data_IF_145266235777
#
_entry.id   IF_145266235777
#
_cell.length_a   1.000
_cell.length_b   1.000
_cell.length_c   1.000
_cell.angle_alpha   90.00
_cell.angle_beta   90.00
_cell.angle_gamma   90.00
#
_symmetry.space_group_name_H-M   'P 1'
#
loop_
_entity.id
_entity.type
_entity.pdbx_description
1 polymer ?
#
# COMPACT_ATOMS: atom_id res chain seq x y z
N UNK A 1 -7.75 23.80 -0.45
CA UNK A 1 -8.06 22.68 -0.14
C UNK A 1 -7.91 23.07 1.83
N UNK A 2 -9.19 22.82 2.38
CA UNK A 2 -9.36 23.39 3.49
C UNK A 2 -8.78 22.05 4.41
N UNK A 3 -8.05 22.63 6.15
CA UNK A 3 -7.67 21.73 6.92
C UNK A 3 -8.19 20.65 7.24
N UNK A 4 -9.88 20.79 7.16
CA UNK A 4 -10.47 19.38 7.47
C UNK A 4 -10.65 18.44 5.78
N UNK A 5 -10.87 18.76 4.98
CA UNK A 5 -10.52 18.72 3.50
C UNK A 5 -8.96 17.09 3.51
N UNK A 6 -8.05 18.04 3.79
CA UNK A 6 -6.98 17.06 4.37
C UNK A 6 -6.74 16.53 5.13
N UNK A 7 -7.16 16.55 6.34
CA UNK A 7 -7.77 15.34 7.42
C UNK A 7 -8.65 14.36 6.77
N UNK A 8 -9.44 14.39 6.11
CA UNK A 8 -10.32 13.73 5.51
C UNK A 8 -9.73 12.63 4.79
N UNK A 9 -8.73 13.42 4.02
CA UNK A 9 -8.27 12.64 2.68
C UNK A 9 -7.11 11.89 3.56
N UNK A 10 -6.47 12.16 4.29
CA UNK A 10 -5.64 11.25 5.30
C UNK A 10 -6.52 10.16 5.96
N UNK A 11 -7.72 10.36 6.68
CA UNK A 11 -7.99 9.25 7.16
C UNK A 11 -9.05 8.34 5.87
N UNK A 12 -8.98 8.65 4.75
CA UNK A 12 -9.79 8.24 3.76
C UNK A 12 -8.17 6.79 3.21
N UNK A 13 -7.24 7.61 3.00
CA UNK A 13 -6.20 6.62 2.89
C UNK A 13 -5.62 5.81 3.85
N UNK A 14 -5.93 5.93 5.36
CA UNK A 14 -5.36 5.38 6.32
C UNK A 14 -6.92 3.75 6.38
N UNK A 15 -7.82 4.13 6.04
CA UNK A 15 -8.83 2.96 5.98
C UNK A 15 -8.75 2.38 4.89
N UNK A 16 -8.62 2.83 3.66
CA UNK A 16 -8.36 2.30 2.22
C UNK A 16 -6.87 1.40 2.17
N UNK A 17 -5.90 1.63 3.20
CA UNK A 17 -4.89 0.88 3.40
C UNK A 17 -5.10 -0.02 3.99
N UNK A 18 -6.01 -0.37 4.93
CA UNK A 18 -6.01 -1.65 6.04
C UNK A 18 -7.54 -2.15 5.00
N UNK A 19 -7.83 -1.97 4.21
CA UNK A 19 -8.82 -2.52 3.22
C UNK A 19 -7.84 -3.14 2.35
N UNK A 20 -6.78 -2.51 1.93
CA UNK A 20 -6.31 -3.20 0.62
C UNK A 20 -4.97 -4.43 1.64
N UNK A 21 -4.57 -4.45 2.85
CA UNK A 21 -3.86 -5.17 3.03
C UNK A 21 -4.85 -6.83 3.14
N UNK A 22 -6.15 -6.44 4.15
CA UNK A 22 -7.01 -7.46 4.04
C UNK A 22 -7.17 -8.41 3.19
N UNK A 23 -7.26 -7.43 1.61
CA UNK A 23 -7.49 -8.27 0.72
C UNK A 23 -6.33 -8.87 -0.04
N UNK A 24 -5.04 -8.58 0.63
CA UNK A 24 -3.48 -8.84 0.07
C UNK A 24 -3.47 -10.51 0.60
N UNK A 25 -4.17 -10.31 1.88
CA UNK A 25 -3.94 -11.32 2.84
C UNK A 25 -5.26 -12.40 2.01
N UNK A 26 -6.32 -11.83 1.90
CA UNK A 26 -7.05 -13.19 1.23
C UNK A 26 -6.78 -13.61 -0.48
N UNK A 27 -6.15 -12.91 -0.82
CA UNK A 27 -5.28 -13.21 -2.07
C UNK A 27 -4.43 -14.50 -1.98
N UNK A 28 -3.35 -14.54 -0.97
CA UNK A 28 -2.14 -15.28 -0.67
C UNK A 28 -3.08 -16.52 0.62
N UNK A 29 -4.03 -16.18 0.96
CA UNK A 29 -4.93 -17.58 1.12
C UNK A 29 -5.87 -18.23 0.26
N UNK A 30 -5.63 -17.52 -0.91
CA UNK A 30 -6.26 -18.96 -2.03
C UNK A 30 -7.71 -18.41 -2.49
N UNK A 31 -8.28 -16.91 -1.44
CA UNK A 31 -9.69 -16.59 -1.87
C UNK A 31 -9.80 -15.86 -3.60
N UNK A 32 -10.73 -16.30 -3.88
CA UNK A 32 -11.06 -14.97 -4.90
C UNK A 32 -11.34 -13.71 -4.87
N UNK A 33 -10.79 -13.15 -4.94
CA UNK A 33 -10.59 -11.49 -5.18
C UNK A 33 -11.14 -10.96 -6.17
N UNK A 34 -11.64 -10.21 -6.49
CA UNK A 34 -11.28 -9.43 -7.84
C UNK A 34 -9.86 -9.08 -8.43
N UNK A 35 -9.51 -8.93 -9.70
CA UNK A 35 -7.89 -8.78 -9.65
C UNK A 35 -7.77 -7.21 -10.10
N UNK A 36 -8.86 -6.60 -10.66
CA UNK A 36 -9.18 -5.52 -10.61
C UNK A 36 -9.09 -3.96 -10.42
N UNK A 37 -8.58 -4.21 -8.88
CA UNK A 37 -8.46 -2.91 -8.38
C UNK A 37 -7.17 -2.63 -7.82
N UNK A 38 -6.31 -2.68 -7.92
CA UNK A 38 -4.78 -1.72 -7.31
C UNK A 38 -4.43 -1.41 -8.53
N UNK A 39 -3.81 -0.51 -8.15
CA UNK A 39 -2.90 0.57 -8.79
C UNK A 39 -1.71 0.09 -8.79
N UNK A 40 -0.74 -0.45 -9.92
CA UNK A 40 0.31 -0.72 -9.81
C UNK A 40 1.62 0.30 -9.31
N UNK A 41 1.33 1.18 -9.49
CA UNK A 41 1.79 2.11 -9.60
C UNK A 41 1.56 3.36 -8.31
N UNK A 42 2.47 3.34 -7.57
CA UNK A 42 2.15 4.49 -6.40
C UNK A 42 1.46 5.78 -6.59
N UNK A 43 1.98 6.03 -7.66
CA UNK A 43 1.49 7.72 -8.34
C UNK A 43 0.14 7.40 -8.58
N UNK A 44 -0.52 6.35 -8.68
CA UNK A 44 -1.48 5.87 -9.47
C UNK A 44 -2.79 6.06 -8.66
N UNK A 45 -2.52 5.60 -7.27
CA UNK A 45 -3.97 5.29 -6.59
C UNK A 45 -4.28 6.71 -5.71
N UNK A 46 -5.39 6.67 -4.89
CA UNK A 46 -6.18 7.62 -4.97
C UNK A 46 -5.14 8.95 -3.92
N UNK A 47 -4.47 7.50 -3.14
CA UNK A 47 -3.68 8.60 -2.06
C UNK A 47 -2.38 9.14 -2.63
N UNK A 48 -1.33 8.37 -3.61
CA UNK A 48 -0.58 8.85 -4.55
C UNK A 48 -1.33 10.35 -5.43
N UNK A 49 -1.84 9.97 -5.80
CA UNK A 49 -2.47 11.12 -6.92
C UNK A 49 -2.78 12.43 -5.82
N UNK A 50 -3.21 12.44 -4.38
CA UNK A 50 -3.39 13.31 -3.95
C UNK A 50 -1.99 13.61 -3.05
N UNK A 51 -1.50 12.62 -2.90
CA UNK A 51 0.22 12.66 -2.46
C UNK A 51 1.17 13.90 -3.29
N UNK A 52 1.57 13.51 -4.61
CA UNK A 52 1.96 14.67 -5.13
C UNK A 52 0.68 15.47 -6.33
N UNK A 53 -0.02 15.82 -5.86
CA UNK A 53 -0.81 16.88 -5.97
C UNK A 53 -1.41 18.00 -5.33
N UNK A 54 -2.52 17.96 -4.96
CA UNK A 54 -3.07 19.01 -3.88
C UNK A 54 -2.25 18.65 -2.58
N UNK A 55 -1.81 17.76 -1.94
CA UNK A 55 -1.18 17.17 -0.84
C UNK A 55 0.23 17.85 -0.55
N UNK A 56 0.82 18.05 -2.19
CA UNK A 56 1.79 19.06 -1.11
C UNK A 56 2.05 20.24 -0.90
N UNK A 57 0.87 20.83 -0.55
CA UNK A 57 1.03 22.50 0.44
C UNK A 57 1.47 21.63 1.65
N UNK A 58 0.96 20.31 2.22
CA UNK A 58 2.08 19.59 3.39
C UNK A 58 3.19 18.99 3.41
N UNK A 59 4.08 19.77 2.32
CA UNK A 59 5.27 19.36 2.52
C UNK A 59 6.63 19.76 3.14
N UNK A 60 6.16 20.91 3.70
CA UNK A 60 7.05 21.27 5.18
C UNK A 60 6.88 20.54 6.74
N UNK A 61 5.77 19.58 6.73
CA UNK A 61 5.71 18.60 7.80
C UNK A 61 6.38 17.75 7.79
N UNK A 62 7.56 17.76 8.51
CA UNK A 62 8.53 16.20 8.65
C UNK A 62 7.53 15.13 8.01
N UNK A 63 6.51 14.77 8.21
CA UNK A 63 5.87 13.42 8.39
C UNK A 63 4.87 12.83 6.69
N UNK A 64 4.58 14.30 6.59
CA UNK A 64 4.61 14.42 4.80
C UNK A 64 5.93 13.54 3.85
N UNK A 65 7.44 14.35 4.35
CA UNK A 65 8.54 13.77 3.49
C UNK A 65 9.17 12.38 3.77
N UNK A 66 8.30 12.07 5.48
CA UNK A 66 9.02 10.65 5.60
C UNK A 66 8.01 9.31 5.10
N UNK A 67 6.77 9.82 4.39
CA UNK A 67 6.33 9.06 3.67
C UNK A 67 6.46 8.29 2.55
N UNK A 68 7.33 9.22 1.57
CA UNK A 68 7.30 8.70 0.28
C UNK A 68 7.82 7.58 -0.01
N UNK A 69 9.16 7.19 0.85
CA UNK A 69 9.64 5.96 0.79
C UNK A 69 8.81 5.23 1.41
N UNK A 70 8.41 4.50 2.23
CA UNK A 70 7.32 3.40 2.78
C UNK A 70 6.62 3.51 1.74
N UNK A 71 5.60 4.53 1.28
CA UNK A 71 4.70 4.28 0.65
C UNK A 71 5.21 3.50 -1.01
N UNK A 72 6.27 3.98 -1.68
CA UNK A 72 6.87 3.35 -3.07
C UNK A 72 7.52 2.29 -2.46
N UNK A 73 7.80 1.55 -1.28
CA UNK A 73 7.90 0.54 -0.76
C UNK A 73 6.99 -0.59 -0.47
N UNK A 74 6.15 -0.13 -0.24
CA UNK A 74 4.54 -0.99 0.28
C UNK A 74 4.19 -1.02 -1.32
N UNK A 75 3.80 -0.28 -2.49
CA UNK A 75 3.31 -0.65 -3.55
C UNK A 75 4.45 -1.89 -4.51
N UNK A 76 6.30 -1.55 -4.45
CA UNK A 76 6.74 -2.58 -4.63
C UNK A 76 6.85 -3.99 -4.11
N UNK A 77 6.69 -3.92 -2.80
CA UNK A 77 6.41 -5.48 -2.41
C UNK A 77 4.86 -5.77 -2.69
N UNK A 78 3.88 -5.17 -2.62
CA UNK A 78 3.03 -5.68 -3.07
C UNK A 78 2.79 -6.69 -4.90
N UNK A 79 3.91 -5.64 -5.56
CA UNK A 79 4.04 -5.94 -6.85
C UNK A 79 4.62 -7.38 -7.11
N UNK A 80 5.41 -7.52 -6.10
CA UNK A 80 6.44 -9.08 -5.83
C UNK A 80 5.37 -10.26 -5.58
N UNK A 81 4.77 -9.57 -4.89
CA UNK A 81 3.36 -10.83 -4.15
C UNK A 81 2.61 -11.20 -5.41
N UNK A 82 2.09 -10.00 -5.95
CA UNK A 82 1.42 -9.68 -7.39
C UNK A 82 1.52 -10.86 -8.38
N UNK A 83 2.96 -10.52 -8.62
CA UNK A 83 4.08 -11.33 -9.92
C UNK A 83 4.53 -12.89 -9.43
N UNK A 84 4.23 -12.92 -7.66
CA UNK A 84 4.90 -14.45 -7.59
C UNK A 84 3.43 -15.24 -7.73
N UNK A 85 1.82 -14.67 -7.48
CA UNK A 85 0.91 -15.14 -7.55
C UNK A 85 0.41 -15.89 -8.87
N UNK A 86 0.65 -14.15 -9.51
CA UNK A 86 0.00 -14.29 -10.93
C UNK A 86 0.75 -14.53 -12.49
N UNK A 87 2.29 -13.87 -12.09
CA UNK A 87 2.49 -14.43 -13.44
C UNK A 87 2.35 -16.08 -13.74
N UNK A 88 1.83 -16.35 -14.81
CA UNK A 88 1.76 -17.65 -15.40
C UNK A 88 3.08 -17.93 -16.14
N UNK A 89 4.20 -19.07 -16.01
CA UNK A 89 4.93 -19.32 -16.94
C UNK A 89 4.06 -19.29 -17.87
N UNK A 90 4.82 -18.96 -19.04
CA UNK A 90 4.20 -18.78 -20.52
C UNK A 90 4.88 -20.53 -21.01
N UNK A 91 4.23 -21.75 -20.68
CA UNK A 91 4.14 -22.91 -20.94
C UNK A 91 2.80 -23.63 -21.01
N UNK A 92 1.97 -23.71 -21.45
CA UNK A 92 2.15 -24.12 -22.55
C UNK A 92 2.46 -25.00 -23.81
N UNK A 93 3.45 -25.40 -22.56
CA UNK A 93 4.42 -26.30 -23.47
C UNK A 93 3.92 -28.27 -22.12
N UNK A 94 3.20 -28.65 -22.29
CA UNK A 94 2.68 -29.95 -22.49
C UNK A 94 3.41 -30.97 -21.76
N UNK A 95 2.27 -30.68 -20.60
CA UNK A 95 2.05 -32.02 -19.82
C UNK A 95 2.91 -33.14 -19.46
N UNK A 96 4.20 -33.06 -18.95
CA UNK A 96 4.79 -34.07 -18.25
C UNK A 96 4.91 -33.87 -17.05
N UNK A 97 4.63 -33.08 -15.90
CA UNK A 97 5.57 -33.35 -14.80
C UNK A 97 4.48 -32.33 -13.81
N UNK A 98 3.51 -33.43 -13.31
CA UNK A 98 2.61 -32.87 -12.33
C UNK A 98 3.70 -33.00 -10.40
N UNK A 99 4.31 -33.43 -10.59
CA UNK A 99 5.02 -33.36 -8.85
C UNK A 99 5.92 -32.22 -8.69
N UNK A 100 6.98 -31.97 -9.77
CA UNK A 100 7.72 -30.71 -10.04
C UNK A 100 6.59 -28.96 -9.97
N UNK A 101 5.57 -29.63 -10.05
CA UNK A 101 4.50 -28.00 -10.09
C UNK A 101 4.01 -28.29 -8.73
N UNK A 102 3.62 -29.15 -8.28
CA UNK A 102 3.26 -28.60 -6.72
C UNK A 102 3.97 -28.12 -5.78
N UNK A 103 5.66 -28.70 -6.23
CA UNK A 103 6.61 -27.70 -5.11
C UNK A 103 7.25 -26.41 -5.49
N UNK A 104 7.14 -26.42 -6.81
CA UNK A 104 7.08 -25.01 -7.10
C UNK A 104 5.90 -23.66 -6.31
N UNK A 105 4.29 -23.98 -6.76
CA UNK A 105 3.53 -23.66 -6.11
C UNK A 105 3.90 -23.39 -4.62
N UNK A 106 4.09 -24.36 -4.00
CA UNK A 106 4.41 -24.38 -2.39
C UNK A 106 5.61 -23.47 -1.89
N UNK A 107 6.43 -23.30 -2.69
CA UNK A 107 7.39 -22.56 -2.57
C UNK A 107 7.46 -20.96 -3.26
N UNK A 108 6.92 -20.94 -4.04
CA UNK A 108 5.96 -19.59 -4.16
C UNK A 108 5.12 -18.76 -3.65
N UNK A 109 4.05 -19.61 -2.43
CA UNK A 109 3.29 -19.63 -1.84
C UNK A 109 3.83 -18.90 -0.44
N UNK A 110 4.86 -20.31 -0.20
CA UNK A 110 5.82 -19.49 0.97
C UNK A 110 6.77 -18.00 0.74
N UNK A 111 6.91 -17.69 -0.22
CA UNK A 111 7.30 -16.54 -0.56
C UNK A 111 6.77 -15.47 -0.91
N UNK A 112 5.48 -15.47 -1.09
CA UNK A 112 4.28 -14.67 -0.98
C UNK A 112 3.99 -14.24 0.74
N UNK A 113 3.78 -15.44 1.28
CA UNK A 113 4.28 -15.19 3.01
C UNK A 113 4.97 -14.28 3.20
N UNK A 114 5.88 -14.87 3.30
CA UNK A 114 7.42 -13.67 3.77
C UNK A 114 7.33 -12.41 3.70
N UNK A 115 6.60 -12.58 1.72
CA UNK A 115 6.65 -10.71 1.21
C UNK A 115 5.38 -10.25 1.70
N UNK A 116 4.41 -10.89 2.41
CA UNK A 116 3.18 -10.23 3.22
C UNK A 116 3.77 -10.07 4.55
N UNK A 117 4.64 -10.31 5.12
CA UNK A 117 4.81 -9.94 6.51
C UNK A 117 5.40 -9.10 6.71
N UNK A 118 6.79 -8.62 5.16
CA UNK A 118 7.19 -7.61 4.92
C UNK A 118 6.25 -6.35 4.46
N UNK A 119 5.34 -6.73 3.85
CA UNK A 119 3.97 -6.09 3.87
C UNK A 119 3.50 -5.40 4.99
N UNK A 120 3.14 -5.99 6.04
CA UNK A 120 2.45 -5.91 7.34
C UNK A 120 3.23 -4.91 8.05
N UNK A 121 4.68 -4.72 8.25
CA UNK A 121 5.22 -3.92 8.65
C UNK A 121 5.20 -2.58 7.87
N UNK A 122 5.46 -2.99 6.35
CA UNK A 122 5.50 -1.21 5.68
C UNK A 122 4.59 -0.59 6.47
N UNK A 123 2.95 -1.25 6.17
CA UNK A 123 1.60 -0.61 6.18
C UNK A 123 1.33 -0.20 7.70
N UNK A 124 1.99 -0.76 8.31
CA UNK A 124 2.06 0.23 9.83
C UNK A 124 2.37 1.37 9.89
N UNK A 125 4.01 1.32 9.80
CA UNK A 125 4.65 2.40 9.19
C UNK A 125 4.01 3.48 8.22
N UNK A 126 3.15 3.15 7.26
CA UNK A 126 2.56 3.86 6.83
C UNK A 126 1.78 4.70 7.46
N UNK A 127 0.87 3.84 8.38
CA UNK A 127 -0.34 4.28 8.91
C UNK A 127 -0.29 5.23 10.34
N UNK A 128 1.22 4.76 10.84
CA UNK A 128 1.92 5.65 11.67
C UNK A 128 2.33 6.71 11.15
N UNK A 129 2.75 7.13 9.90
CA UNK A 129 3.01 8.32 9.62
C UNK A 129 2.03 8.96 9.48
N UNK A 130 0.70 8.40 8.59
CA UNK A 130 -0.76 9.23 8.11
C UNK A 130 -1.04 9.60 9.59
N UNK A 131 -0.96 8.95 10.96
CA UNK A 131 -1.43 9.62 11.99
C UNK A 131 -0.22 10.50 12.47
N UNK A 132 1.14 10.67 12.41
CA UNK A 132 1.76 12.01 12.51
C UNK A 132 1.44 13.02 11.73
N UNK A 133 1.41 12.79 10.29
CA UNK A 133 0.81 13.84 9.58
C UNK A 133 -0.72 14.94 9.74
N UNK A 134 -1.59 13.71 10.04
CA UNK A 134 -2.85 14.26 10.66
C UNK A 134 -2.78 15.01 12.13
N UNK A 135 -1.97 14.28 13.00
CA UNK A 135 -1.63 15.64 14.18
C UNK A 135 -0.62 16.95 14.22
N UNK A 136 0.63 16.19 13.39
CA UNK A 136 1.12 17.57 12.36
C UNK A 136 0.05 19.06 12.45
N UNK A 137 -0.32 18.71 11.17
CA UNK A 137 -1.61 19.29 10.26
C UNK A 137 -2.57 20.02 11.32
N UNK A 138 -3.09 19.62 12.28
CA UNK A 138 -4.08 19.73 13.34
C UNK A 138 -3.51 20.97 14.17
N UNK A 139 -2.34 20.53 14.87
CA UNK A 139 -1.09 21.45 15.54
C UNK A 139 -0.96 22.52 15.26
N UNK A 140 -0.64 22.46 13.48
CA UNK A 140 0.06 23.87 12.77
C UNK A 140 -0.96 24.27 12.95
N UNK A 141 -2.08 24.42 12.52
CA UNK A 141 -3.83 25.00 12.37
C UNK A 141 -4.01 25.50 13.60
N UNK A 142 -4.20 24.82 14.64
CA UNK A 142 -3.95 25.52 16.11
C UNK A 142 -2.89 26.45 16.10
N UNK A 143 -2.55 26.41 16.04
CA UNK A 143 -1.22 27.79 16.33
C UNK A 143 -1.26 29.00 15.37
N UNK A 144 -1.51 28.89 14.11
CA UNK A 144 -2.34 29.83 13.51
C UNK A 144 -3.36 30.53 13.98
N UNK A 145 -4.50 29.86 14.48
CA UNK A 145 -5.84 30.23 14.98
C UNK A 145 -5.19 31.33 16.58
N UNK A 146 -4.16 30.80 17.20
CA UNK A 146 -3.99 31.43 18.08
C UNK A 146 -2.97 32.67 18.20
N UNK A 147 -2.42 32.87 17.25
CA UNK A 147 -1.73 34.35 16.45
C UNK A 147 -2.56 35.23 15.66
N UNK A 148 -3.63 34.85 15.50
CA UNK A 148 -4.57 36.03 14.76
C UNK A 148 -5.50 36.44 16.10
#
# INVERSE_FOLDING_TARGET
>A
MKISEAVEQLRNARTAHKSWVARAEALIAGMSVDKEHIPMMPTDCAFGKWYYGPGQMLRRLPAYKAMEKPHDELHRVYMNIFKLLFNEPEVSMLGKMFGQSKKAKAEQLKQAEALFSKLQLISENVCDILEQLEAQLIQAAGKQASMK
#
